data_IF_390321071372
#
_entry.id   IF_390321071372
#
_cell.length_a   1.000
_cell.length_b   1.000
_cell.length_c   1.000
_cell.angle_alpha   90.00
_cell.angle_beta   90.00
_cell.angle_gamma   90.00
#
_symmetry.space_group_name_H-M   'P 1'
#
loop_
_entity.id
_entity.type
_entity.pdbx_description
1 polymer ?
#
# COMPACT_ATOMS: atom_id res chain seq x y z
N UNK A 1 -27.30 21.57 -22.20
CA UNK A 1 -26.93 20.33 -20.76
C UNK A 1 -26.48 19.35 -21.10
N UNK A 2 -24.95 18.64 -21.11
CA UNK A 2 -24.19 17.81 -21.29
C UNK A 2 -24.71 17.27 -19.80
N UNK A 3 -25.02 15.59 -20.36
CA UNK A 3 -24.49 14.86 -19.09
C UNK A 3 -23.19 14.50 -19.32
N UNK A 4 -22.52 14.34 -18.23
CA UNK A 4 -21.23 14.16 -18.10
C UNK A 4 -21.53 13.21 -17.27
N UNK A 5 -21.45 11.30 -17.01
CA UNK A 5 -21.71 10.37 -16.42
C UNK A 5 -20.18 10.17 -16.91
N UNK A 6 -19.76 10.77 -15.39
CA UNK A 6 -18.40 10.20 -15.20
C UNK A 6 -18.26 9.02 -13.94
N UNK A 7 -18.05 7.95 -15.06
CA UNK A 7 -18.01 6.52 -14.45
C UNK A 7 -16.39 6.98 -13.92
N UNK A 8 -16.74 7.86 -12.81
CA UNK A 8 -15.62 7.66 -12.13
C UNK A 8 -15.35 6.41 -10.39
N UNK A 9 -14.80 5.68 -10.55
CA UNK A 9 -14.63 4.15 -10.16
C UNK A 9 -14.65 5.29 -8.38
N UNK A 10 -15.44 5.10 -7.37
CA UNK A 10 -15.45 5.47 -6.32
C UNK A 10 -14.32 5.36 -5.23
N UNK A 11 -13.33 4.91 -5.74
CA UNK A 11 -12.02 4.75 -4.94
C UNK A 11 -11.62 5.97 -3.76
N UNK A 12 -11.49 5.37 -2.60
CA UNK A 12 -11.21 6.84 -1.56
C UNK A 12 -9.71 7.16 -2.25
N UNK A 13 -9.39 8.53 -1.85
CA UNK A 13 -8.18 9.43 -2.20
C UNK A 13 -6.83 8.54 -1.58
N UNK A 14 -7.22 7.26 -0.77
CA UNK A 14 -5.85 6.98 0.07
C UNK A 14 -5.76 5.37 -1.81
N UNK A 15 -6.67 5.47 -2.07
CA UNK A 15 -5.85 4.66 -3.69
C UNK A 15 -4.69 5.22 -4.63
N UNK A 16 -5.04 6.19 -4.44
CA UNK A 16 -4.14 7.59 -5.43
C UNK A 16 -3.10 7.56 -4.67
N UNK A 17 -1.82 6.87 -5.45
CA UNK A 17 -0.45 6.45 -4.38
C UNK A 17 0.10 4.83 -4.58
N UNK A 18 -0.88 4.27 -4.29
CA UNK A 18 -0.75 2.61 -4.55
C UNK A 18 0.52 2.45 -5.83
N UNK A 19 0.43 2.73 -7.49
CA UNK A 19 0.84 2.97 -8.28
C UNK A 19 2.34 3.34 -8.06
N UNK A 20 2.41 4.38 -7.42
CA UNK A 20 3.62 5.28 -6.81
C UNK A 20 4.75 4.31 -5.84
N UNK A 21 3.70 3.62 -5.10
CA UNK A 21 4.42 2.84 -3.83
C UNK A 21 4.92 1.43 -4.68
N UNK A 22 4.07 0.92 -5.34
CA UNK A 22 4.40 -0.68 -6.26
C UNK A 22 5.54 -0.03 -7.39
N UNK A 23 5.63 0.81 -7.75
CA UNK A 23 6.63 1.13 -8.47
C UNK A 23 8.35 1.57 -8.04
N UNK A 24 8.10 2.32 -6.98
CA UNK A 24 9.47 2.48 -6.06
C UNK A 24 10.60 1.30 -5.77
N UNK A 25 9.81 0.10 -6.35
CA UNK A 25 10.77 -1.41 -5.39
C UNK A 25 11.22 -1.62 -4.34
N UNK A 26 10.48 -0.77 -3.09
CA UNK A 26 10.65 -0.86 -2.22
C UNK A 26 9.52 -2.46 -1.17
N UNK A 27 8.59 -2.36 -2.41
CA UNK A 27 7.73 -3.94 -1.81
C UNK A 27 8.16 -4.89 -1.70
N UNK A 28 7.60 -6.23 -1.19
CA UNK A 28 7.80 -7.37 -1.31
C UNK A 28 6.80 -8.18 -1.74
N UNK A 29 6.96 -9.18 -1.56
CA UNK A 29 5.74 -10.48 -1.97
C UNK A 29 4.51 -10.39 -1.45
N UNK A 30 4.56 -10.31 -0.04
CA UNK A 30 3.31 -10.02 0.85
C UNK A 30 2.48 -9.04 0.83
N UNK A 31 3.17 -7.95 0.53
CA UNK A 31 2.78 -6.41 0.43
C UNK A 31 2.22 -6.74 -1.24
N UNK A 32 2.73 -7.26 -2.47
CA UNK A 32 2.18 -7.14 -3.51
C UNK A 32 1.15 -8.32 -3.51
N UNK A 33 0.83 -9.27 -2.88
CA UNK A 33 0.04 -10.92 -2.70
C UNK A 33 -1.10 -9.77 -1.95
N UNK A 34 -1.02 -8.79 -0.51
CA UNK A 34 -2.37 -8.31 0.01
C UNK A 34 -2.76 -7.22 -1.53
N UNK A 35 -2.58 -6.35 -2.05
CA UNK A 35 -2.30 -5.43 -2.91
C UNK A 35 -3.79 -6.00 -4.05
N UNK A 36 -2.96 -7.40 -4.38
CA UNK A 36 -3.73 -8.28 -5.54
C UNK A 36 -5.18 -8.96 -5.00
N UNK A 37 -4.92 -8.84 -3.52
CA UNK A 37 -6.46 -9.45 -3.02
C UNK A 37 -7.51 -7.97 -2.71
N UNK A 38 -6.74 -7.16 -2.51
CA UNK A 38 -7.39 -5.71 -2.16
C UNK A 38 -8.01 -5.25 -3.50
N UNK A 39 -7.73 -5.75 -4.79
CA UNK A 39 -8.02 -5.12 -5.85
C UNK A 39 -8.84 -5.90 -6.50
N UNK A 40 -8.53 -7.36 -6.27
CA UNK A 40 -10.22 -8.17 -6.43
C UNK A 40 -11.17 -7.57 -5.36
N UNK A 41 -11.25 -7.41 -4.44
CA UNK A 41 -12.01 -7.05 -3.46
C UNK A 41 -12.85 -5.68 -3.93
N UNK A 42 -11.65 -4.72 -4.41
CA UNK A 42 -12.41 -3.42 -4.72
C UNK A 42 -13.28 -3.32 -6.14
N UNK A 43 -13.18 -3.98 -6.68
CA UNK A 43 -13.88 -4.29 -8.03
C UNK A 43 -14.73 -5.51 -7.99
N UNK A 44 -15.18 -5.74 -7.03
CA UNK A 44 -16.55 -6.62 -6.64
C UNK A 44 -17.95 -6.46 -7.10
N UNK A 45 -18.32 -6.72 -8.26
CA UNK A 45 -19.46 -6.19 -8.83
C UNK A 45 -21.10 -5.88 -7.56
N UNK A 46 -20.65 -6.19 -6.15
CA UNK A 46 -21.69 -6.42 -5.19
C UNK A 46 -21.50 -5.00 -4.75
N UNK A 47 -20.03 -3.94 -5.04
CA UNK A 47 -20.31 -2.97 -4.19
C UNK A 47 -21.00 -1.86 -4.81
N UNK A 48 -21.56 -1.94 -6.27
CA UNK A 48 -22.16 -1.33 -6.98
C UNK A 48 -23.94 -1.30 -6.45
N UNK A 49 -24.20 -2.60 -5.60
CA UNK A 49 -25.76 -3.15 -5.11
C UNK A 49 -26.08 -2.43 -4.26
N UNK A 50 -25.61 -1.72 -2.89
CA UNK A 50 -26.57 -1.51 -1.85
C UNK A 50 -26.52 0.28 -1.79
N UNK A 51 -27.67 0.26 -1.52
CA UNK A 51 -28.47 1.80 -1.19
C UNK A 51 -27.51 3.23 -0.63
N UNK A 52 -26.89 3.57 -0.93
CA UNK A 52 -25.86 4.33 -0.19
C UNK A 52 -26.58 5.16 0.90
N UNK A 53 -27.72 5.10 1.26
CA UNK A 53 -28.72 5.58 2.50
C UNK A 53 -28.98 4.65 3.67
N UNK A 54 -28.82 3.57 3.46
CA UNK A 54 -28.23 2.22 4.31
C UNK A 54 -27.65 2.85 5.30
N UNK A 55 -28.17 3.01 6.90
CA UNK A 55 -27.28 3.18 7.86
C UNK A 55 -25.82 2.13 7.84
N UNK A 56 -26.41 0.91 7.68
CA UNK A 56 -25.58 -0.34 8.21
C UNK A 56 -24.40 0.16 6.95
N UNK A 57 -24.60 1.26 5.61
CA UNK A 57 -23.38 1.07 4.51
C UNK A 57 -23.19 2.22 4.63
N UNK A 58 -23.55 3.33 5.70
CA UNK A 58 -22.50 4.57 5.91
C UNK A 58 -21.35 4.14 7.04
N UNK A 59 -21.71 3.16 8.04
CA UNK A 59 -20.71 2.69 9.31
C UNK A 59 -19.84 2.08 8.21
N UNK A 60 -20.09 1.01 7.54
CA UNK A 60 -18.91 0.15 7.05
C UNK A 60 -17.84 0.85 5.84
N UNK A 61 -18.80 1.75 4.95
CA UNK A 61 -18.16 2.63 4.21
C UNK A 61 -17.30 3.70 5.15
N UNK A 62 -17.79 4.13 5.85
CA UNK A 62 -16.41 5.13 7.06
C UNK A 62 -15.12 3.91 7.19
N UNK A 63 -15.41 2.96 7.76
CA UNK A 63 -14.39 1.71 8.57
C UNK A 63 -13.69 1.84 6.82
N UNK A 64 -13.97 1.52 5.64
CA UNK A 64 -13.47 1.50 4.77
C UNK A 64 -12.72 2.89 4.09
N UNK A 65 -13.12 3.74 4.37
CA UNK A 65 -12.34 4.90 4.08
C UNK A 65 -11.17 5.18 5.35
N UNK A 66 -11.51 5.07 6.36
CA UNK A 66 -10.37 5.08 7.49
C UNK A 66 -9.62 4.29 7.34
N UNK A 67 -9.54 2.55 6.69
CA UNK A 67 -8.24 1.39 5.98
C UNK A 67 -7.78 1.95 5.17
N UNK A 68 -8.30 2.78 4.19
CA UNK A 68 -7.56 3.57 3.05
C UNK A 68 -6.45 4.34 3.88
N UNK A 69 -7.07 5.19 4.37
CA UNK A 69 -6.01 6.35 5.62
C UNK A 69 -4.86 5.64 6.01
N UNK A 70 -5.02 4.32 6.52
CA UNK A 70 -3.94 3.13 7.09
C UNK A 70 -3.29 3.08 6.11
N UNK A 71 -4.10 2.76 5.03
CA UNK A 71 -2.62 1.88 3.70
C UNK A 71 -1.59 3.27 3.42
N UNK A 72 -2.86 4.77 3.09
CA UNK A 72 -1.54 5.67 2.77
C UNK A 72 -0.61 5.97 3.46
N UNK A 73 -0.76 6.20 4.84
CA UNK A 73 -0.11 6.63 5.88
C UNK A 73 1.47 5.66 6.19
N UNK A 74 0.63 4.20 6.02
CA UNK A 74 2.00 2.92 5.90
C UNK A 74 3.03 2.82 4.84
N UNK A 75 1.98 3.33 3.32
CA UNK A 75 2.41 3.23 1.76
C UNK A 75 3.79 4.52 2.49
N UNK A 76 3.89 5.64 2.62
CA UNK A 76 4.55 6.90 2.63
C UNK A 76 5.45 6.62 3.41
N UNK A 77 5.12 5.94 4.94
CA UNK A 77 6.40 5.35 5.59
C UNK A 77 7.25 4.88 4.80
N UNK A 78 6.78 3.65 4.26
CA UNK A 78 7.15 2.81 3.44
C UNK A 78 8.46 3.15 2.14
N UNK A 79 8.40 4.38 1.84
CA UNK A 79 8.95 5.21 0.66
C UNK A 79 10.03 6.11 1.24
N UNK A 80 9.51 6.93 2.81
CA UNK A 80 10.53 7.30 3.40
C UNK A 80 11.62 6.31 3.81
N UNK A 81 11.43 5.13 4.33
CA UNK A 81 12.84 3.73 4.72
C UNK A 81 12.78 3.10 4.05
N UNK A 82 12.66 3.31 2.51
CA UNK A 82 13.16 2.94 1.15
C UNK A 82 13.87 3.96 1.07
N UNK A 83 13.92 5.46 0.90
CA UNK A 83 15.09 6.36 0.24
C UNK A 83 15.89 6.34 1.45
N UNK A 84 15.68 6.23 3.30
CA UNK A 84 17.11 6.23 3.73
C UNK A 84 17.77 5.24 3.50
N UNK A 85 17.49 3.99 3.28
CA UNK A 85 17.98 2.24 2.90
C UNK A 85 19.11 2.73 1.83
N UNK A 86 18.61 3.89 1.28
CA UNK A 86 19.15 3.84 -0.51
C UNK A 86 20.25 4.74 -0.43
N UNK A 87 19.56 6.02 0.05
CA UNK A 87 20.55 6.57 1.06
C UNK A 87 22.22 6.34 1.39
N UNK A 88 21.60 5.77 2.69
CA UNK A 88 22.75 4.86 3.35
C UNK A 88 23.66 3.80 1.95
N UNK A 89 22.96 2.83 1.35
CA UNK A 89 23.97 2.32 0.28
C UNK A 89 24.35 2.77 -0.66
N UNK A 90 23.95 4.12 -1.38
CA UNK A 90 24.92 4.89 -2.25
C UNK A 90 26.03 5.57 -1.37
N UNK A 91 25.91 5.87 -0.13
CA UNK A 91 27.27 6.26 0.66
C UNK A 91 28.26 5.04 1.18
N UNK A 92 27.49 4.15 1.26
CA UNK A 92 28.56 2.81 1.38
C UNK A 92 28.83 2.21 0.23
N UNK A 93 28.41 2.51 -0.96
CA UNK A 93 28.81 2.37 -2.38
C UNK A 93 30.18 3.31 -2.97
N UNK A 94 29.59 4.83 -2.27
CA UNK A 94 30.98 5.81 -2.64
C UNK A 94 32.16 5.44 -1.42
N UNK A 95 32.19 4.64 -0.66
CA UNK A 95 33.26 4.60 0.67
C UNK A 95 33.98 3.02 0.08
N UNK A 96 33.31 2.20 -0.46
CA UNK A 96 33.87 0.56 -1.64
C UNK A 96 34.48 1.20 -2.69
N UNK A 97 34.48 2.32 -3.27
CA UNK A 97 34.67 2.74 -4.64
C UNK A 97 35.99 3.26 -4.01
N UNK A 98 36.06 4.17 -3.18
CA UNK A 98 37.47 5.12 -2.84
C UNK A 98 38.38 3.83 -1.93
N UNK A 99 37.69 3.05 -1.42
CA UNK A 99 38.94 1.85 -1.30
C UNK A 99 38.77 0.29 -1.92
N UNK A 100 38.84 1.06 -3.52
CA UNK A 100 38.97 -0.01 -4.20
C UNK A 100 38.31 -1.51 -4.35
N UNK A 101 37.01 -1.27 -3.41
CA UNK A 101 36.47 -2.73 -3.20
C UNK A 101 35.28 -3.17 -4.65
N UNK A 102 35.00 -4.33 -4.61
CA UNK A 102 34.00 -4.90 -5.51
C UNK A 102 32.83 -4.55 -5.00
N UNK A 103 31.61 -3.92 -5.87
CA UNK A 103 30.09 -3.40 -5.66
C UNK A 103 29.77 -4.87 -5.13
N UNK A 104 30.22 -5.76 -5.13
CA UNK A 104 29.12 -6.88 -4.55
C UNK A 104 29.06 -7.36 -3.04
N UNK A 105 30.40 -6.65 -2.26
CA UNK A 105 30.90 -6.59 -0.60
C UNK A 105 29.83 -4.96 -0.33
N UNK A 106 28.90 -4.30 -0.91
CA UNK A 106 27.63 -2.94 -1.05
C UNK A 106 26.41 -3.86 -0.76
N UNK A 107 26.41 -4.79 -1.94
CA UNK A 107 24.95 -5.67 -1.99
C UNK A 107 24.97 -6.76 -0.80
N UNK A 108 26.15 -7.24 0.22
CA UNK A 108 25.97 -8.21 1.03
C UNK A 108 26.14 -7.74 2.27
N UNK A 109 25.68 -6.24 2.68
CA UNK A 109 26.68 -5.48 3.63
C UNK A 109 25.19 -5.17 4.40
N UNK A 110 24.47 -5.46 5.24
CA UNK A 110 23.23 -4.91 6.31
C UNK A 110 23.50 -3.48 6.31
N UNK A 111 22.55 -3.22 5.95
CA UNK A 111 21.81 -1.77 6.13
C UNK A 111 21.10 -1.16 7.69
N UNK A 112 21.76 -0.12 8.24
CA UNK A 112 20.82 -0.26 9.19
C UNK A 112 19.57 0.75 9.10
N UNK A 113 19.29 0.74 7.99
CA UNK A 113 17.77 1.03 8.01
C UNK A 113 16.74 -0.08 6.95
N UNK A 114 18.10 -0.90 6.88
CA UNK A 114 17.13 -2.00 6.37
C UNK A 114 15.72 -2.99 7.75
N UNK A 115 16.37 -2.58 8.72
CA UNK A 115 15.45 -2.95 9.86
C UNK A 115 14.10 -2.17 9.37
N UNK A 116 14.03 -0.74 9.40
CA UNK A 116 12.97 0.20 9.64
C UNK A 116 12.07 -0.06 8.31
N UNK A 117 12.90 -0.44 6.91
CA UNK A 117 12.19 -0.71 6.14
C UNK A 117 11.42 -2.09 5.62
N UNK A 118 12.09 -3.19 6.28
CA UNK A 118 10.96 -4.32 6.27
C UNK A 118 10.05 -3.95 7.86
N UNK A 119 9.97 -3.29 8.94
CA UNK A 119 8.94 -3.26 9.54
C UNK A 119 7.85 -1.95 8.79
N UNK A 120 8.04 -1.07 8.16
CA UNK A 120 7.59 -0.40 7.28
C UNK A 120 6.45 -1.39 6.12
N UNK A 121 7.26 -2.58 5.21
CA UNK A 121 6.75 -3.09 4.80
C UNK A 121 5.95 -4.51 5.29
N UNK A 122 5.71 -4.62 6.49
CA UNK A 122 5.08 -5.28 7.46
C UNK A 122 3.78 -4.40 7.79
N UNK A 123 4.24 -2.92 8.10
CA UNK A 123 2.77 -2.23 8.47
C UNK A 123 1.57 -2.22 7.65
N UNK A 124 2.38 -1.86 6.46
CA UNK A 124 1.92 -2.05 4.88
C UNK A 124 0.95 -2.83 4.76
N UNK A 125 1.30 -3.76 4.45
CA UNK A 125 0.81 -5.43 4.70
C UNK A 125 0.08 -6.24 5.51
N UNK A 126 -0.25 -5.41 6.81
CA UNK A 126 -1.44 -5.63 7.56
C UNK A 126 -2.12 -4.66 7.03
N UNK A 127 -1.76 -3.21 6.62
CA UNK A 127 -2.88 -2.28 6.68
C UNK A 127 -3.55 -2.62 5.23
N UNK A 128 -3.06 -3.00 4.79
CA UNK A 128 -4.18 -4.03 3.46
C UNK A 128 -4.40 -4.85 3.53
N UNK A 129 -4.25 -5.87 4.26
CA UNK A 129 -4.51 -6.92 5.11
C UNK A 129 -5.97 -6.74 5.57
N UNK A 130 -6.08 -5.84 6.41
CA UNK A 130 -7.35 -5.08 7.26
C UNK A 130 -8.26 -4.74 6.55
N UNK A 131 -8.03 -3.62 5.29
CA UNK A 131 -8.65 -3.40 4.36
C UNK A 131 -9.44 -4.09 3.50
N UNK A 132 -8.78 -5.35 3.60
CA UNK A 132 -9.40 -5.95 2.15
C UNK A 132 -10.62 -6.89 3.53
N UNK A 133 -10.08 -7.81 4.86
CA UNK A 133 -11.54 -7.93 5.58
C UNK A 133 -12.27 -6.74 6.02
N UNK A 134 -11.78 -5.43 5.91
CA UNK A 134 -13.17 -4.37 5.63
C UNK A 134 -14.20 -4.74 4.26
N UNK A 135 -13.41 -4.80 3.75
CA UNK A 135 -14.18 -5.31 2.05
C UNK A 135 -14.76 -6.45 2.61
N UNK A 136 -14.29 -7.40 2.44
CA UNK A 136 -14.77 -8.65 3.03
C UNK A 136 -16.64 -8.78 4.01
N UNK A 137 -16.34 -7.73 4.81
CA UNK A 137 -17.18 -7.26 5.99
C UNK A 137 -18.02 -6.60 5.51
N UNK A 138 -18.10 -5.68 4.48
CA UNK A 138 -18.97 -5.21 3.80
C UNK A 138 -20.13 -5.98 2.68
N UNK A 139 -19.09 -6.79 2.08
CA UNK A 139 -19.86 -7.69 1.24
C UNK A 139 -20.75 -9.34 1.72
N UNK A 140 -20.59 -9.89 3.16
CA UNK A 140 -21.15 -10.51 3.34
C UNK A 140 -21.72 -10.10 4.56
N UNK A 141 -21.90 -9.23 5.01
CA UNK A 141 -23.56 -8.46 5.70
C UNK A 141 -24.79 -8.73 5.05
N UNK A 142 -24.98 -9.59 4.06
CA UNK A 142 -26.43 -10.46 3.88
C UNK A 142 -26.00 -11.68 4.37
N UNK A 143 -26.85 -12.25 5.46
CA UNK A 143 -27.48 -13.46 5.65
C UNK A 143 -28.75 -13.19 6.67
#
# INVERSE_FOLDING_TARGET
MSRENGGGSPLPDGAQGLGVILASGHTDEEVKYQLGRLLLSSNSPRLERKDPLDDDYVEHWAGVTDGWGAVKAAGQRLLAAGEARDAEYLMLRARLVAAGRPRREALNTPLSADRERDEARAALARALGHLVDLYAAYLDGRD
#
